data_IF_356745358507
#
_entry.id   IF_356745358507
#
_cell.length_a   1.000
_cell.length_b   1.000
_cell.length_c   1.000
_cell.angle_alpha   90.00
_cell.angle_beta   90.00
_cell.angle_gamma   90.00
#
_symmetry.space_group_name_H-M   'P 1'
#
loop_
_entity.id
_entity.type
_entity.pdbx_description
1 polymer ?
#
# COMPACT_ATOMS: atom_id res chain seq x y z
N UNK A 1 -21.69 -24.22 8.71
CA UNK A 1 -21.30 -24.25 7.14
C UNK A 1 -20.98 -22.66 7.42
N UNK A 2 -19.35 -22.39 6.39
CA UNK A 2 -18.87 -20.85 6.39
C UNK A 2 -19.39 -19.79 5.32
N UNK A 3 -19.98 -18.59 5.99
CA UNK A 3 -20.63 -17.57 4.78
C UNK A 3 -19.31 -16.48 4.78
N UNK A 4 -18.72 -17.16 3.34
CA UNK A 4 -18.20 -16.35 2.55
C UNK A 4 -18.97 -14.79 1.83
N UNK A 5 -18.69 -13.89 1.75
CA UNK A 5 -19.13 -12.69 1.05
C UNK A 5 -18.21 -11.56 -0.03
N UNK A 6 -18.42 -11.64 -0.88
CA UNK A 6 -17.99 -10.58 -1.94
C UNK A 6 -18.09 -9.59 -1.40
N UNK A 7 -16.77 -8.51 -1.82
CA UNK A 7 -16.63 -7.07 -1.50
C UNK A 7 -16.26 -6.29 -2.89
N UNK A 8 -16.20 -4.77 -2.48
CA UNK A 8 -15.85 -4.16 -4.19
C UNK A 8 -14.50 -3.68 -2.99
N UNK A 9 -13.27 -4.42 -3.94
CA UNK A 9 -11.78 -4.40 -3.52
C UNK A 9 -11.17 -3.04 -4.28
N UNK A 10 -10.24 -2.77 -4.26
CA UNK A 10 -8.98 -1.64 -4.32
C UNK A 10 -7.93 -2.35 -5.04
N UNK A 11 -7.98 -1.97 -6.34
CA UNK A 11 -6.76 -2.74 -7.60
C UNK A 11 -6.06 -1.50 -8.16
N UNK A 12 -4.73 -1.82 -7.96
CA UNK A 12 -4.24 -0.74 -9.58
C UNK A 12 -4.33 -1.27 -10.97
N UNK A 13 -4.70 -0.28 -11.67
CA UNK A 13 -4.72 -0.50 -13.30
C UNK A 13 -3.75 -1.65 -13.77
N UNK A 14 -4.35 -2.52 -15.09
CA UNK A 14 -2.95 -3.30 -15.08
C UNK A 14 -1.72 -3.00 -15.64
N UNK A 15 -1.83 -1.33 -15.72
CA UNK A 15 -0.67 -1.09 -16.85
C UNK A 15 0.25 -0.55 -15.74
N UNK A 16 -0.13 0.12 -14.48
CA UNK A 16 0.56 0.22 -13.89
C UNK A 16 0.81 -1.02 -12.08
N UNK A 17 0.40 -1.75 -12.38
CA UNK A 17 -0.12 -3.21 -11.37
C UNK A 17 1.46 -3.60 -10.81
N UNK A 18 2.28 -3.33 -12.11
CA UNK A 18 4.02 -3.84 -11.35
C UNK A 18 4.83 -2.35 -10.51
N UNK A 19 4.31 -1.74 -10.66
CA UNK A 19 4.97 -0.31 -10.29
C UNK A 19 4.27 -0.71 -8.72
N UNK A 20 2.58 -1.14 -8.66
CA UNK A 20 2.52 -0.88 -7.31
C UNK A 20 2.67 -1.84 -6.64
N UNK A 21 2.41 -2.80 -6.98
CA UNK A 21 2.84 -4.30 -5.99
C UNK A 21 4.02 -4.14 -5.23
N UNK A 22 4.46 -4.59 -4.22
CA UNK A 22 5.11 -5.12 -3.08
C UNK A 22 5.20 -6.47 -2.61
N UNK A 23 6.80 -6.99 -1.88
CA UNK A 23 6.40 -8.01 -1.38
C UNK A 23 5.63 -7.62 -0.08
N UNK A 24 5.45 -8.57 0.76
CA UNK A 24 4.83 -8.95 2.45
C UNK A 24 5.59 -7.85 2.59
N UNK A 25 5.03 -7.38 4.03
CA UNK A 25 5.38 -6.15 4.91
C UNK A 25 6.47 -7.00 5.65
N UNK A 26 6.45 -8.02 6.36
CA UNK A 26 7.00 -9.07 7.04
C UNK A 26 8.36 -9.70 7.04
N UNK A 27 8.36 -9.82 5.25
CA UNK A 27 9.39 -10.60 4.35
C UNK A 27 10.61 -9.43 4.43
N UNK A 28 10.49 -8.35 4.88
CA UNK A 28 11.88 -7.32 4.24
C UNK A 28 11.74 -6.19 5.50
N UNK A 29 13.06 -5.96 5.55
CA UNK A 29 13.15 -4.62 6.77
C UNK A 29 12.92 -3.54 6.19
N UNK A 30 12.57 -2.34 7.04
CA UNK A 30 12.51 -1.13 6.32
C UNK A 30 13.47 -0.45 6.09
N UNK A 31 14.72 -0.52 6.20
CA UNK A 31 15.88 -0.52 5.00
C UNK A 31 16.13 -1.28 3.60
N UNK A 32 15.51 -2.02 3.49
CA UNK A 32 15.25 -2.85 2.33
C UNK A 32 13.72 -2.46 1.66
N UNK A 33 13.27 -1.67 2.50
CA UNK A 33 11.85 -1.79 1.48
C UNK A 33 11.83 0.10 0.85
N UNK A 34 13.06 1.00 1.80
CA UNK A 34 13.42 2.03 1.71
C UNK A 34 13.85 2.10 0.26
N UNK A 35 15.14 1.56 0.33
CA UNK A 35 15.93 0.98 -1.26
C UNK A 35 15.14 0.81 -2.26
N UNK A 36 14.20 -0.26 -2.17
CA UNK A 36 13.27 -0.91 -3.02
C UNK A 36 11.87 0.06 -3.68
N UNK A 37 11.42 1.17 -2.58
CA UNK A 37 10.59 2.18 -3.12
C UNK A 37 11.44 4.00 -3.27
N UNK A 38 12.64 3.80 -2.83
CA UNK A 38 13.33 5.05 -3.39
C UNK A 38 13.16 5.51 -5.04
N UNK A 39 12.82 5.04 -5.87
CA UNK A 39 12.38 5.56 -7.23
C UNK A 39 11.34 5.49 -7.95
N UNK A 40 10.25 4.79 -7.12
CA UNK A 40 8.82 4.23 -7.35
C UNK A 40 8.19 4.66 -6.07
N UNK A 41 7.59 6.03 -6.30
CA UNK A 41 6.73 6.74 -5.41
C UNK A 41 5.60 6.00 -5.74
N UNK A 42 4.92 5.00 -6.57
CA UNK A 42 3.31 4.12 -6.48
C UNK A 42 3.65 3.23 -5.64
N UNK A 43 4.87 2.65 -5.28
CA UNK A 43 4.84 1.37 -4.45
C UNK A 43 4.25 1.37 -3.08
N UNK A 44 3.02 0.01 -3.30
CA UNK A 44 2.16 0.28 -1.91
C UNK A 44 3.44 -0.38 -0.84
N UNK A 45 4.42 -0.42 -0.39
CA UNK A 45 5.75 -0.06 0.64
C UNK A 45 4.97 1.32 1.32
N UNK A 46 5.15 2.25 1.05
CA UNK A 46 4.48 3.88 1.10
C UNK A 46 3.45 3.69 2.11
N UNK A 47 2.56 2.60 2.15
CA UNK A 47 1.31 2.17 2.51
C UNK A 47 1.29 1.53 3.94
N UNK A 48 2.20 0.18 3.61
CA UNK A 48 1.97 -0.91 4.59
C UNK A 48 3.37 -0.93 5.35
N UNK A 49 4.55 0.64 4.92
CA UNK A 49 5.57 0.54 5.83
C UNK A 49 5.94 1.44 5.39
N UNK A 50 4.96 2.74 5.91
CA UNK A 50 4.86 4.55 5.77
C UNK A 50 6.18 4.59 6.54
N UNK A 51 7.06 3.65 7.56
CA UNK A 51 8.69 4.68 8.11
C UNK A 51 9.27 4.60 7.12
N UNK A 52 8.99 4.16 6.07
CA UNK A 52 9.93 4.47 4.58
C UNK A 52 10.43 5.31 3.76
N UNK A 53 8.77 6.60 3.93
CA UNK A 53 9.09 8.13 3.62
C UNK A 53 9.80 8.95 4.94
N UNK A 54 10.01 8.76 5.93
CA UNK A 54 10.97 9.06 7.31
C UNK A 54 12.32 8.66 6.91
N UNK A 55 13.09 9.36 7.57
CA UNK A 55 14.71 9.62 7.73
C UNK A 55 14.68 7.96 8.82
N UNK A 56 15.81 7.41 8.03
CA UNK A 56 16.21 6.35 9.02
C UNK A 56 16.58 6.39 10.50
N UNK A 57 16.13 5.56 11.45
CA UNK A 57 16.81 6.03 12.74
C UNK A 57 15.74 7.69 13.88
N UNK A 58 14.80 8.68 12.52
CA UNK A 58 14.15 9.61 13.41
C UNK A 58 12.41 9.19 12.33
N UNK A 59 12.25 7.84 12.85
CA UNK A 59 10.88 7.25 12.14
C UNK A 59 9.87 8.23 13.21
N UNK A 60 8.82 8.51 12.94
CA UNK A 60 8.00 9.51 14.61
C UNK A 60 7.50 7.95 15.20
N UNK A 61 6.70 8.42 15.86
CA UNK A 61 5.53 7.40 16.70
C UNK A 61 4.55 6.68 15.58
N UNK A 62 4.26 5.77 16.34
CA UNK A 62 3.27 4.79 15.68
C UNK A 62 1.89 5.37 15.14
N UNK A 63 1.44 6.12 15.88
CA UNK A 63 0.20 7.42 15.44
C UNK A 63 0.43 7.66 14.48
N UNK A 64 1.46 8.63 14.20
CA UNK A 64 1.81 9.78 13.12
C UNK A 64 2.15 8.32 12.19
N UNK A 65 2.72 7.43 12.08
CA UNK A 65 3.13 6.39 10.82
C UNK A 65 1.83 6.08 10.42
N UNK A 66 0.72 5.23 11.35
CA UNK A 66 -0.59 4.70 10.88
C UNK A 66 -0.94 5.93 10.18
N UNK A 67 -1.72 7.54 10.88
CA UNK A 67 -2.12 8.38 9.68
C UNK A 67 -1.79 8.38 8.48
N UNK A 68 -0.04 8.30 8.21
CA UNK A 68 1.16 8.44 7.29
C UNK A 68 0.89 7.33 6.16
N UNK A 69 0.49 6.29 6.81
CA UNK A 69 0.06 4.94 5.34
C UNK A 69 -1.62 5.14 5.04
N UNK A 70 -2.45 6.04 6.08
CA UNK A 70 -3.90 6.20 5.58
C UNK A 70 -4.00 7.20 4.62
N UNK A 71 -3.16 8.41 4.86
CA UNK A 71 -3.11 9.83 3.81
C UNK A 71 -2.82 9.10 2.71
N UNK A 72 -1.58 8.43 2.59
CA UNK A 72 -0.87 7.58 1.33
C UNK A 72 -2.04 6.98 0.40
N UNK A 73 -2.63 5.93 1.44
CA UNK A 73 -3.53 5.08 0.97
C UNK A 73 -5.01 5.73 0.05
N UNK A 74 -5.73 6.89 0.94
CA UNK A 74 -6.46 8.18 0.58
C UNK A 74 -6.26 8.24 -0.76
N UNK A 75 -4.74 9.42 -0.91
CA UNK A 75 -3.90 9.55 -2.14
C UNK A 75 -4.38 8.93 -3.54
N UNK A 76 -3.68 7.42 -3.08
CA UNK A 76 -3.75 6.46 -4.31
C UNK A 76 -5.14 6.16 -4.39
N UNK A 77 -6.22 6.54 -3.83
CA UNK A 77 -7.51 5.66 -3.99
C UNK A 77 -7.80 7.27 -5.16
N UNK A 78 -7.80 8.40 -4.99
CA UNK A 78 -7.97 9.86 -5.05
C UNK A 78 -7.49 10.05 -6.62
N UNK A 79 -6.11 9.89 -6.67
CA UNK A 79 -5.69 9.78 -7.69
C UNK A 79 -6.02 8.62 -9.15
N UNK A 80 -6.80 7.53 -8.63
CA UNK A 80 -6.90 6.72 -9.23
C UNK A 80 -5.80 5.87 -9.64
N UNK A 81 -4.85 5.51 -8.51
CA UNK A 81 -4.03 4.72 -8.61
C UNK A 81 -4.12 3.54 -7.98
N UNK A 82 -5.60 3.36 -7.45
CA UNK A 82 -6.20 2.46 -6.78
C UNK A 82 -7.63 2.54 -6.74
N UNK A 83 -7.62 1.58 -7.83
CA UNK A 83 -9.26 1.99 -8.50
C UNK A 83 -10.68 0.63 -7.92
N UNK A 84 -11.40 1.23 -6.83
CA UNK A 84 -12.67 0.05 -6.70
C UNK A 84 -13.54 -0.08 -7.45
N UNK A 85 -13.52 -1.46 -7.96
CA UNK A 85 -14.85 -2.70 -8.50
C UNK A 85 -15.48 -2.02 -8.41
N UNK A 86 -16.46 -2.07 -10.12
CA UNK A 86 -17.69 -1.21 -9.81
C UNK A 86 -18.66 -2.80 -9.16
N UNK A 87 -18.45 -4.04 -8.76
CA UNK A 87 -19.20 -5.18 -8.58
C UNK A 87 -18.67 -5.87 -6.91
N UNK A 88 -19.13 -6.53 -6.47
CA UNK A 88 -18.78 -7.25 -5.28
C UNK A 88 -18.21 -8.83 -5.99
N UNK A 89 -16.52 -9.07 -5.73
CA UNK A 89 -15.90 -9.79 -6.37
C UNK A 89 -15.36 -10.67 -4.92
N UNK A 90 -14.90 -11.99 -5.17
CA UNK A 90 -14.35 -12.55 -4.91
C UNK A 90 -12.87 -12.78 -5.06
N UNK A 91 -11.40 -12.50 -4.33
CA UNK A 91 -10.48 -12.51 -4.64
C UNK A 91 -10.05 -13.86 -4.02
N UNK A 92 -8.86 -14.60 -4.74
CA UNK A 92 -8.67 -15.96 -5.11
C UNK A 92 -6.95 -15.66 -4.97
#
# INVERSE_FOLDING_TARGET
VANIKPFMGYHPPSDIASKVSSPPYDVITSDEARLMAQNNTLSFLRIIKPEIDFESGSEPNLDILHKHGSDNLYQFIDEGILNQDENNCFYL
#
